data_IF_432968441617
#
_entry.id   IF_432968441617
#
_cell.length_a   1.000
_cell.length_b   1.000
_cell.length_c   1.000
_cell.angle_alpha   90.00
_cell.angle_beta   90.00
_cell.angle_gamma   90.00
#
_symmetry.space_group_name_H-M   'P 1'
#
loop_
_entity.id
_entity.type
_entity.pdbx_description
1 polymer ?
#
# COMPACT_ATOMS: atom_id res chain seq x y z
N UNK A 1 -50.26 -49.61 29.00
CA UNK A 1 -49.36 -49.12 29.82
C UNK A 1 -48.52 -48.86 28.71
N UNK A 2 -48.07 -47.56 28.98
CA UNK A 2 -46.98 -46.83 29.84
C UNK A 2 -45.44 -47.32 29.29
N UNK A 3 -44.80 -46.54 28.81
CA UNK A 3 -43.57 -46.11 28.76
C UNK A 3 -42.69 -45.16 27.54
N UNK A 4 -42.62 -43.70 28.28
CA UNK A 4 -42.06 -43.19 27.15
C UNK A 4 -40.81 -43.24 27.78
N UNK A 5 -40.06 -43.01 26.91
CA UNK A 5 -38.21 -42.68 26.94
C UNK A 5 -37.88 -41.98 25.94
N UNK A 6 -38.37 -40.94 25.90
CA UNK A 6 -37.48 -40.10 25.35
C UNK A 6 -36.13 -39.52 26.07
N UNK A 7 -34.97 -40.18 25.19
CA UNK A 7 -34.07 -39.09 25.26
C UNK A 7 -32.83 -39.87 24.04
N UNK A 8 -32.74 -39.39 22.70
CA UNK A 8 -32.33 -39.48 22.11
C UNK A 8 -31.12 -38.41 22.18
N UNK A 9 -30.11 -38.42 23.11
CA UNK A 9 -29.15 -37.41 23.44
C UNK A 9 -28.04 -37.45 22.41
N UNK A 10 -28.57 -37.40 20.96
CA UNK A 10 -27.51 -36.80 20.07
C UNK A 10 -27.14 -35.85 20.22
N UNK A 11 -26.31 -35.41 21.08
CA UNK A 11 -25.40 -34.36 21.67
C UNK A 11 -24.55 -33.95 19.54
N UNK A 12 -25.90 -32.98 19.52
CA UNK A 12 -25.36 -31.70 18.17
C UNK A 12 -24.39 -31.22 18.68
N UNK A 13 -23.11 -31.31 18.32
CA UNK A 13 -21.76 -30.55 18.17
C UNK A 13 -22.10 -29.46 17.23
N UNK A 14 -22.19 -28.32 18.10
CA UNK A 14 -22.22 -27.15 17.11
C UNK A 14 -20.48 -27.15 16.72
N UNK A 15 -20.40 -27.58 15.52
CA UNK A 15 -19.06 -26.89 14.65
C UNK A 15 -19.43 -25.58 14.79
N UNK A 16 -18.54 -24.91 15.44
CA UNK A 16 -18.09 -23.15 15.70
C UNK A 16 -17.64 -23.12 14.08
N UNK A 17 -18.32 -22.44 13.28
CA UNK A 17 -17.46 -22.17 11.82
C UNK A 17 -17.37 -21.18 12.35
N UNK A 18 -15.62 -21.02 12.22
CA UNK A 18 -14.54 -20.00 12.05
C UNK A 18 -15.03 -19.00 11.02
N UNK A 19 -15.44 -17.63 11.73
CA UNK A 19 -15.54 -16.91 10.26
C UNK A 19 -14.35 -16.08 9.84
N UNK A 20 -14.22 -16.53 8.10
CA UNK A 20 -13.02 -16.25 7.75
C UNK A 20 -13.09 -14.89 7.66
N UNK A 21 -12.24 -13.93 8.57
CA UNK A 21 -11.99 -12.52 8.51
C UNK A 21 -11.29 -12.21 7.02
N UNK A 22 -12.20 -11.50 5.70
CA UNK A 22 -12.20 -11.33 4.94
C UNK A 22 -10.67 -9.80 5.10
N UNK A 23 -9.83 -10.56 4.58
CA UNK A 23 -8.37 -9.30 4.96
C UNK A 23 -8.79 -7.99 4.06
N UNK A 24 -8.41 -7.43 4.83
CA UNK A 24 -8.42 -5.67 4.72
C UNK A 24 -8.13 -5.63 2.84
N UNK A 25 -8.60 -5.09 2.08
CA UNK A 25 -8.75 -4.53 1.06
C UNK A 25 -7.10 -3.93 0.48
N UNK A 26 -6.06 -4.75 -0.39
CA UNK A 26 -4.88 -4.42 -1.14
C UNK A 26 -5.03 -2.98 -1.81
N UNK A 27 -5.01 -1.80 -1.20
CA UNK A 27 -4.21 -1.27 -2.31
C UNK A 27 -2.88 -1.27 -2.83
N UNK A 28 -3.16 -0.71 -4.31
CA UNK A 28 -2.22 -0.91 -4.83
C UNK A 28 -1.86 0.13 -5.70
N UNK A 29 -0.91 1.26 -5.89
CA UNK A 29 -0.21 2.55 -6.23
C UNK A 29 0.86 2.73 -7.14
N UNK A 30 0.64 2.47 -8.44
CA UNK A 30 1.27 2.57 -9.49
C UNK A 30 1.99 3.89 -10.10
N UNK A 31 3.01 4.00 -9.38
CA UNK A 31 3.35 5.51 -10.11
C UNK A 31 3.20 5.64 -11.82
N UNK A 32 3.07 4.91 -12.10
CA UNK A 32 2.81 5.28 -13.78
C UNK A 32 1.43 5.84 -14.01
N UNK A 33 0.52 5.66 -13.48
CA UNK A 33 -1.09 6.06 -13.29
C UNK A 33 -1.42 7.27 -12.41
N UNK A 34 -0.16 7.93 -12.00
CA UNK A 34 -0.19 8.96 -11.72
C UNK A 34 0.86 10.00 -12.77
N UNK A 35 1.12 9.51 -13.98
CA UNK A 35 1.69 10.10 -15.18
C UNK A 35 3.63 10.00 -14.74
N UNK A 36 3.49 9.10 -14.36
CA UNK A 36 5.22 8.98 -14.00
C UNK A 36 5.89 8.49 -15.70
N UNK A 37 6.95 9.35 -15.79
CA UNK A 37 7.34 8.79 -16.84
C UNK A 37 8.80 8.21 -16.63
N UNK A 38 9.36 7.17 -17.37
CA UNK A 38 10.38 6.62 -17.44
C UNK A 38 11.62 6.27 -18.47
N UNK A 39 11.64 7.85 -18.18
CA UNK A 39 12.99 7.80 -19.34
C UNK A 39 14.31 8.24 -18.82
N UNK A 40 14.49 8.03 -17.60
CA UNK A 40 15.70 8.76 -17.37
C UNK A 40 15.67 10.03 -17.07
N UNK A 41 15.04 11.13 -17.35
CA UNK A 41 15.39 12.66 -17.58
C UNK A 41 14.30 13.55 -17.09
N UNK A 42 12.87 13.02 -16.90
CA UNK A 42 11.66 13.69 -16.69
C UNK A 42 11.70 14.00 -15.48
N UNK A 43 11.97 15.35 -14.72
CA UNK A 43 11.41 15.20 -13.33
C UNK A 43 9.85 14.65 -13.08
N UNK A 44 10.05 13.37 -12.07
CA UNK A 44 8.95 12.56 -11.72
C UNK A 44 8.13 12.78 -10.27
N UNK A 45 8.42 13.87 -9.48
CA UNK A 45 8.54 13.44 -8.11
C UNK A 45 6.98 13.67 -8.30
N UNK A 46 6.21 14.61 -8.39
CA UNK A 46 5.11 14.60 -8.41
C UNK A 46 3.88 13.72 -8.71
N UNK A 47 4.71 12.58 -9.63
CA UNK A 47 3.59 11.55 -9.68
C UNK A 47 4.33 10.23 -8.74
N UNK A 48 5.04 10.49 -8.19
CA UNK A 48 5.76 9.95 -7.02
C UNK A 48 4.33 10.25 -5.50
N UNK A 49 4.96 11.48 -5.39
CA UNK A 49 4.23 12.20 -4.44
C UNK A 49 2.36 11.82 -4.57
N UNK A 50 1.90 12.24 -5.48
CA UNK A 50 0.39 11.89 -5.92
C UNK A 50 -0.02 9.93 -5.31
N UNK A 51 1.28 9.08 -5.95
CA UNK A 51 0.69 7.83 -5.35
C UNK A 51 1.03 7.60 -4.20
N UNK A 52 2.16 8.21 -3.32
CA UNK A 52 1.68 8.14 -1.68
C UNK A 52 0.93 8.32 -1.27
N UNK A 53 0.60 10.10 -1.72
CA UNK A 53 -0.50 10.00 -1.09
C UNK A 53 -1.96 9.32 -1.18
N UNK A 54 -2.53 9.15 -2.34
CA UNK A 54 -3.25 8.07 -2.23
C UNK A 54 -3.20 6.49 -1.15
N UNK A 55 -1.54 5.72 -1.39
CA UNK A 55 -1.28 4.79 -0.77
C UNK A 55 -1.31 4.91 1.04
N UNK A 56 -1.02 6.45 1.19
CA UNK A 56 -1.13 6.81 2.90
C UNK A 56 -2.54 6.91 2.91
N UNK A 57 -3.49 7.35 2.32
CA UNK A 57 -5.02 7.75 2.62
C UNK A 57 -5.59 6.48 2.67
N UNK A 58 -5.16 5.24 2.04
CA UNK A 58 -5.69 4.35 1.79
C UNK A 58 -6.15 3.20 3.25
N UNK A 59 -7.27 2.70 3.66
CA UNK A 59 -7.90 1.79 4.35
C UNK A 59 -7.55 0.52 4.51
N UNK A 60 -6.20 0.45 4.74
CA UNK A 60 -5.96 -0.78 4.44
C UNK A 60 -4.54 -0.90 4.73
N UNK A 61 -3.84 -2.48 4.20
CA UNK A 61 -2.60 -2.58 3.66
C UNK A 61 -2.13 -1.78 2.32
N UNK A 62 -1.45 -1.45 1.77
CA UNK A 62 -1.25 -0.16 1.00
C UNK A 62 0.29 -0.74 0.33
N UNK A 63 0.38 -0.40 -1.29
CA UNK A 63 1.60 -0.61 -1.92
C UNK A 63 1.76 0.08 -2.76
N UNK A 64 3.22 1.48 -2.95
CA UNK A 64 3.07 2.19 -4.08
C UNK A 64 4.15 1.27 -4.71
N UNK A 65 4.39 0.65 -6.19
CA UNK A 65 4.68 0.25 -7.01
C UNK A 65 5.71 1.36 -8.05
N UNK A 66 6.64 1.39 -7.87
CA UNK A 66 7.54 1.24 -9.03
C UNK A 66 8.48 0.41 -10.06
N UNK A 67 7.80 0.22 -10.99
CA UNK A 67 7.49 -0.51 -12.43
C UNK A 67 9.18 -0.44 -12.91
N UNK A 68 9.58 -1.34 -14.05
CA UNK A 68 10.56 -1.48 -14.45
C UNK A 68 10.68 -0.31 -15.29
N UNK A 69 11.84 0.61 -15.37
CA UNK A 69 12.13 1.33 -16.07
C UNK A 69 13.06 2.21 -15.01
N UNK A 70 13.53 3.41 -15.87
CA UNK A 70 14.51 4.47 -14.92
C UNK A 70 13.50 5.49 -14.82
N UNK A 71 13.22 6.28 -13.58
CA UNK A 71 12.89 7.61 -12.95
C UNK A 71 13.37 8.54 -12.64
N UNK A 72 13.67 9.52 -13.21
CA UNK A 72 14.41 11.20 -12.45
C UNK A 72 13.53 11.35 -11.49
N UNK A 73 13.78 11.58 -10.33
CA UNK A 73 13.16 11.96 -9.00
C UNK A 73 13.90 13.17 -8.36
N UNK A 74 13.18 14.68 -8.50
CA UNK A 74 13.93 15.29 -7.52
C UNK A 74 13.35 15.22 -5.65
N UNK A 75 14.27 15.84 -5.54
CA UNK A 75 13.76 16.25 -3.64
C UNK A 75 12.55 15.94 -3.61
N UNK A 76 11.76 15.33 -3.12
CA UNK A 76 10.82 15.34 -2.63
C UNK A 76 10.20 14.69 -1.03
N UNK A 77 9.31 15.61 -0.53
CA UNK A 77 8.65 15.25 0.96
C UNK A 77 7.35 14.70 1.02
N UNK A 78 7.52 12.82 0.91
CA UNK A 78 6.42 12.14 0.70
C UNK A 78 5.62 11.87 2.14
N UNK A 79 5.30 13.48 2.37
CA UNK A 79 4.36 13.95 3.36
C UNK A 79 2.47 13.78 3.19
N UNK A 80 1.83 13.45 4.40
CA UNK A 80 0.50 13.13 4.40
C UNK A 80 -0.20 12.84 5.53
N UNK A 81 -1.06 13.40 5.64
CA UNK A 81 -1.86 12.60 7.29
C UNK A 81 -2.41 11.01 6.85
N UNK A 82 -1.67 10.45 6.88
CA UNK A 82 -2.06 8.53 7.01
C UNK A 82 -2.60 7.94 8.21
N UNK A 83 -4.31 8.64 7.81
CA UNK A 83 -4.94 8.28 8.77
C UNK A 83 -5.34 6.52 9.62
N UNK A 84 -4.54 5.55 8.68
CA UNK A 84 -4.49 4.22 9.16
C UNK A 84 -3.15 3.70 9.54
N UNK A 85 -3.17 3.27 10.58
CA UNK A 85 -1.55 2.58 11.09
C UNK A 85 -1.50 1.49 10.08
N UNK A 86 -1.75 1.10 9.19
CA UNK A 86 -1.13 0.12 8.24
C UNK A 86 -0.05 0.58 7.58
N UNK A 87 0.85 -0.43 7.43
CA UNK A 87 1.95 -0.38 6.83
C UNK A 87 2.08 0.26 5.11
N UNK A 88 2.80 1.02 4.93
CA UNK A 88 2.98 1.50 3.08
C UNK A 88 3.49 0.41 2.69
N UNK A 89 3.82 -0.38 1.27
CA UNK A 89 5.32 -1.42 1.37
C UNK A 89 5.41 0.08 0.15
N UNK A 90 6.65 0.46 -0.23
CA UNK A 90 7.28 0.85 -1.31
C UNK A 90 8.27 -0.36 -2.02
N UNK A 91 7.38 -0.84 -3.12
CA UNK A 91 8.00 -1.86 -3.87
C UNK A 91 8.47 -1.29 -5.31
N UNK A 92 10.05 -1.18 -5.45
CA UNK A 92 10.97 -0.81 -6.11
C UNK A 92 11.09 -1.77 -7.32
N UNK A 93 11.00 -1.81 -8.66
CA UNK A 93 11.21 -2.50 -9.07
C UNK A 93 12.14 -1.94 -10.91
N UNK A 94 11.84 -1.02 -11.12
CA UNK A 94 13.11 -0.10 -11.84
C UNK A 94 14.02 0.45 -10.64
N UNK A 95 14.51 1.71 -11.94
CA UNK A 95 15.75 2.54 -11.12
C UNK A 95 15.30 3.52 -10.69
N UNK A 96 15.67 4.38 -9.54
CA UNK A 96 15.08 5.49 -8.92
C UNK A 96 16.27 6.44 -9.21
N UNK A 97 16.68 7.36 -9.94
CA UNK A 97 17.58 8.38 -9.81
C UNK A 97 17.52 9.66 -9.26
N UNK A 98 18.10 10.34 -8.51
CA UNK A 98 18.36 11.36 -8.19
C UNK A 98 18.96 12.67 -9.17
N UNK A 99 18.06 13.51 -9.35
CA UNK A 99 18.29 15.15 -9.64
C UNK A 99 20.27 15.14 -9.51
N UNK A 100 20.87 16.04 -10.09
CA UNK A 100 22.21 16.02 -9.64
C UNK A 100 22.59 17.41 -9.61
N UNK A 101 21.16 18.36 -9.84
CA UNK A 101 20.97 19.63 -9.67
C UNK A 101 21.29 20.19 -8.08
N UNK A 102 21.58 20.35 -7.81
CA UNK A 102 21.99 20.29 -6.05
C UNK A 102 21.51 21.72 -4.93
N UNK A 103 20.70 22.80 -6.38
CA UNK A 103 20.18 23.82 -5.80
C UNK A 103 18.85 23.62 -5.88
N UNK A 104 18.18 22.22 -6.18
CA UNK A 104 16.48 21.90 -6.16
C UNK A 104 17.10 21.40 -4.36
N UNK A 105 17.91 20.90 -3.85
CA UNK A 105 17.75 20.71 -2.49
C UNK A 105 17.54 20.98 -1.33
N UNK A 106 16.64 21.38 -0.48
CA UNK A 106 16.83 22.28 0.74
C UNK A 106 17.52 21.71 1.46
N UNK A 107 17.36 20.74 1.63
CA UNK A 107 18.62 19.98 2.65
C UNK A 107 19.08 18.82 2.06
N UNK A 108 19.96 18.18 3.42
CA UNK A 108 21.10 16.74 2.57
C UNK A 108 19.89 15.97 2.44
N UNK A 109 18.54 15.94 2.40
CA UNK A 109 17.70 14.33 1.93
C UNK A 109 17.27 14.93 0.64
N UNK A 110 17.14 13.47 0.41
CA UNK A 110 16.85 12.98 -0.88
C UNK A 110 14.70 12.83 -0.93
N UNK A 111 14.87 11.76 -0.19
CA UNK A 111 13.61 11.30 -0.06
C UNK A 111 12.87 10.97 1.35
N UNK A 112 11.97 11.67 1.69
CA UNK A 112 11.74 11.42 2.83
C UNK A 112 9.80 10.81 2.90
N UNK A 113 9.48 9.82 4.11
CA UNK A 113 8.71 9.41 4.27
C UNK A 113 7.90 9.74 5.25
#
# INVERSE_FOLDING_TARGET
MRIWCWIFAFACGAAASAAVAKSPPHGVFNVKEYGAVADGKSDTAQAFLGAWKDACAWKGRSRMVIPEGSFLVGPDEFEGQCPNASPIVVQVKGLVKATIDMSKYLSDKWIVF
#
